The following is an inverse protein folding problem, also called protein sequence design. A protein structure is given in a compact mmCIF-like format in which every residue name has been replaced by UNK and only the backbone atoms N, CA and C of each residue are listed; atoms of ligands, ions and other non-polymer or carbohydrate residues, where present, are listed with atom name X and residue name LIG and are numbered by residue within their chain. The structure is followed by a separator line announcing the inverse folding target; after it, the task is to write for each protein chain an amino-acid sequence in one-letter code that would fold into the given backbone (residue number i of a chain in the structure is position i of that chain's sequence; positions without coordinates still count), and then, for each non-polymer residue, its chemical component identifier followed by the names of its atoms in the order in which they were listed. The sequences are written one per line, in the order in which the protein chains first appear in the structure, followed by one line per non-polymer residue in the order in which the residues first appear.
data_IF_777255264888
#
_entry.id   IF_777255264888
#
_cell.length_a   1.000
_cell.length_b   1.000
_cell.length_c   1.000
_cell.angle_alpha   90.00
_cell.angle_beta   90.00
_cell.angle_gamma   90.00
#
_symmetry.space_group_name_H-M   'P 1'
#
loop_
_entity.id
_entity.type
_entity.pdbx_description
1 polymer ?
#
# COMPACT_ATOMS: atom_id res chain seq x y z
N UNK A 1 7.10 -21.62 13.86
CA UNK A 1 7.03 -19.93 14.14
C UNK A 1 7.18 -19.85 15.94
N UNK A 2 7.58 -19.66 16.28
CA UNK A 2 7.52 -19.51 17.94
C UNK A 2 6.55 -18.60 18.45
N UNK A 3 6.26 -18.62 19.59
CA UNK A 3 5.17 -17.80 20.17
C UNK A 3 5.57 -16.44 19.93
N UNK A 4 6.54 -16.23 20.04
CA UNK A 4 7.30 -15.17 20.11
C UNK A 4 7.59 -14.21 19.09
N UNK A 5 7.32 -15.21 17.91
CA UNK A 5 7.67 -14.39 16.54
C UNK A 5 6.33 -13.90 16.46
N UNK A 6 5.26 -14.87 16.31
CA UNK A 6 4.30 -14.30 16.18
C UNK A 6 3.33 -13.37 16.81
N UNK A 7 3.96 -13.20 17.94
CA UNK A 7 3.70 -12.09 18.70
C UNK A 7 4.44 -10.70 17.80
N UNK A 8 5.68 -10.40 18.20
CA UNK A 8 6.13 -9.71 17.17
C UNK A 8 5.47 -9.58 16.08
N UNK A 9 5.45 -10.45 15.33
CA UNK A 9 4.48 -10.14 14.08
C UNK A 9 3.39 -9.59 14.11
N UNK A 10 1.69 -10.06 14.99
CA UNK A 10 1.45 -9.12 15.34
C UNK A 10 1.39 -7.80 15.69
N UNK A 11 2.32 -7.52 16.29
CA UNK A 11 2.43 -5.90 16.22
C UNK A 11 3.28 -5.25 15.81
N UNK A 12 4.00 -6.00 14.74
CA UNK A 12 4.51 -5.65 13.49
C UNK A 12 3.39 -4.91 12.74
N UNK A 13 2.05 -5.98 12.18
CA UNK A 13 0.90 -5.44 11.71
C UNK A 13 0.16 -4.54 12.00
N UNK A 14 -0.32 -4.95 13.70
CA UNK A 14 -1.37 -3.41 14.12
C UNK A 14 -0.32 -1.75 13.79
N UNK A 15 0.93 -1.60 13.83
CA UNK A 15 1.67 -0.50 13.93
C UNK A 15 1.50 -0.22 12.21
N UNK A 16 1.68 -1.18 11.23
CA UNK A 16 2.02 -0.99 10.03
C UNK A 16 1.01 -1.55 8.91
N UNK A 17 -0.21 -1.38 9.38
CA UNK A 17 -0.97 -2.12 8.59
C UNK A 17 -1.59 -0.92 7.64
N UNK A 18 -2.50 0.12 8.69
CA UNK A 18 -2.87 1.38 7.63
C UNK A 18 -1.73 2.44 6.85
N UNK A 19 -0.36 1.98 7.28
CA UNK A 19 0.38 2.56 6.14
C UNK A 19 0.43 1.92 5.45
N UNK A 20 0.90 1.09 5.38
CA UNK A 20 0.97 -0.15 4.11
C UNK A 20 -0.49 -0.39 3.02
N UNK A 21 -1.74 0.07 3.38
CA UNK A 21 -2.66 0.10 3.17
C UNK A 21 -3.14 1.74 2.15
N UNK A 22 -2.38 2.98 3.31
CA UNK A 22 -2.52 3.74 2.41
C UNK A 22 -1.72 3.84 1.41
N UNK A 23 -0.24 3.03 1.26
CA UNK A 23 0.77 3.36 0.38
C UNK A 23 0.21 2.26 -0.91
N UNK A 24 -0.66 1.66 -0.93
CA UNK A 24 -1.45 0.50 -1.97
C UNK A 24 -2.79 1.35 -2.78
N UNK A 25 -2.86 1.90 -1.71
CA UNK A 25 -4.50 2.85 -2.63
C UNK A 25 -3.38 4.22 -3.49
N UNK A 26 -2.59 5.11 -2.59
CA UNK A 26 -1.87 5.80 -3.45
C UNK A 26 -1.37 5.32 -4.85
N UNK A 27 -0.65 3.62 -4.80
CA UNK A 27 -0.78 3.21 -6.08
C UNK A 27 -1.22 2.84 -6.62
N UNK A 28 -2.77 2.29 -6.37
CA UNK A 28 -3.54 1.36 -7.05
C UNK A 28 -4.63 2.30 -7.53
N UNK A 29 -5.10 3.69 -6.83
CA UNK A 29 -6.42 4.45 -6.22
C UNK A 29 -7.41 3.60 -6.08
N UNK A 30 -7.93 2.55 -5.52
CA UNK A 30 -8.66 1.67 -4.99
C UNK A 30 -8.56 1.00 -3.86
N UNK A 31 -9.29 1.44 -2.99
CA UNK A 31 -9.07 0.87 -1.77
C UNK A 31 -9.83 -0.55 -1.57
N UNK A 32 -10.38 -1.54 -2.26
CA UNK A 32 -10.17 -2.81 -1.97
C UNK A 32 -9.09 -3.76 -3.08
N UNK A 33 -8.61 -2.75 -3.98
CA UNK A 33 -6.96 -3.64 -4.51
C UNK A 33 -6.04 -3.28 -3.21
N UNK A 34 -6.07 -1.78 -2.66
CA UNK A 34 -5.16 -1.70 -1.90
C UNK A 34 -5.29 -2.77 -0.64
N UNK A 35 -6.16 -2.87 -0.06
CA UNK A 35 -6.64 -4.05 0.93
C UNK A 35 -6.29 -5.30 0.55
N UNK A 36 -6.58 -5.94 -0.46
CA UNK A 36 -6.27 -7.18 -1.12
C UNK A 36 -4.38 -7.32 -0.99
N UNK A 37 -3.89 -6.03 -1.54
CA UNK A 37 -2.57 -6.21 -1.93
C UNK A 37 -1.75 -5.59 -0.13
N UNK A 38 -2.21 -5.61 0.33
CA UNK A 38 -2.07 -5.35 2.00
C UNK A 38 -2.26 -6.56 2.66
N UNK A 39 -3.15 -7.21 2.44
CA UNK A 39 -3.66 -8.55 2.91
C UNK A 39 -2.47 -10.04 2.14
N UNK A 40 -2.56 -9.91 0.96
CA UNK A 40 -0.91 -10.36 0.36
C UNK A 40 0.24 -10.24 0.81
N UNK A 41 0.49 -8.75 0.99
CA UNK A 41 1.42 -9.17 1.40
C UNK A 41 2.19 -9.55 2.98
N UNK A 42 1.42 -8.95 3.92
CA UNK A 42 1.65 -9.80 5.00
C UNK A 42 1.38 -11.46 5.49
N UNK A 43 0.08 -11.99 4.54
CA UNK A 43 0.52 -13.43 4.75
C UNK A 43 1.25 -13.96 3.70
N UNK A 44 2.49 -13.27 2.80
CA UNK A 44 3.74 -13.68 2.30
C UNK A 44 4.99 -13.51 2.98
N UNK A 45 4.71 -11.92 4.32
CA UNK A 45 5.72 -11.46 5.15
C UNK A 45 5.71 -12.51 6.06
N UNK A 46 4.50 -13.13 6.77
CA UNK A 46 4.83 -14.08 7.91
C UNK A 46 5.08 -15.53 7.72
N UNK A 47 5.03 -15.95 6.36
CA UNK A 47 5.52 -16.81 6.04
C UNK A 47 7.66 -16.73 5.91
N UNK A 48 8.03 -15.61 5.95
CA UNK A 48 9.40 -15.55 5.58
C UNK A 48 9.86 -14.26 6.85
N UNK A 49 8.87 -14.53 8.11
CA UNK A 49 9.15 -13.56 9.06
C UNK A 49 10.78 -13.75 9.88
N UNK A 50 10.89 -14.63 9.95
CA UNK A 50 12.57 -14.89 10.65
C UNK A 50 13.63 -14.80 10.15
N UNK A 51 12.94 -14.73 8.38
CA UNK A 51 14.38 -14.63 7.45
C UNK A 51 14.68 -12.83 6.98
N UNK A 52 13.87 -11.88 7.48
CA UNK A 52 13.44 -10.82 6.97
C UNK A 52 14.42 -10.14 8.44
N UNK A 53 15.51 -9.10 8.16
CA UNK A 53 15.90 -8.34 9.14
C UNK A 53 15.34 -6.94 8.55
N UNK A 54 14.44 -6.79 7.99
CA UNK A 54 14.27 -5.33 7.55
C UNK A 54 12.36 -5.16 7.50
N UNK A 55 11.56 -5.77 7.62
CA UNK A 55 10.47 -6.08 7.71
C UNK A 55 9.39 -4.79 6.87
N UNK A 56 9.83 -3.99 7.55
CA UNK A 56 9.31 -2.37 6.75
C UNK A 56 9.65 -2.08 5.44
N UNK A 57 10.90 -1.94 5.45
CA UNK A 57 11.47 -1.97 3.87
C UNK A 57 10.97 -2.90 2.83
N UNK A 58 10.46 -4.05 3.58
CA UNK A 58 10.14 -5.52 2.55
C UNK A 58 8.58 -5.28 2.69
N UNK A 59 8.33 -4.92 3.03
CA UNK A 59 6.89 -5.48 3.12
C UNK A 59 6.17 -3.89 2.69
N UNK A 60 6.60 -2.28 2.21
CA UNK A 60 6.40 -1.68 1.43
C UNK A 60 6.77 -2.06 0.20
N UNK A 61 7.77 -2.35 -0.36
CA UNK A 61 8.36 -2.58 -1.57
C UNK A 61 7.15 -3.84 -2.12
N UNK A 62 7.03 -4.83 -1.25
CA UNK A 62 6.07 -5.86 -1.64
C UNK A 62 4.72 -5.98 -1.54
N UNK A 63 3.75 -4.84 -1.16
CA UNK A 63 2.91 -3.86 -1.28
C UNK A 63 3.03 -3.18 -2.24
N UNK A 64 4.17 -2.75 -2.70
CA UNK A 64 3.82 -1.32 -3.91
C UNK A 64 3.68 -3.25 -5.10
N UNK A 65 4.56 -3.50 -5.13
CA UNK A 65 4.22 -4.78 -6.31
C UNK A 65 3.15 -4.85 -6.65
N UNK A 66 2.42 -5.52 -5.19
CA UNK A 66 1.27 -6.32 -5.08
C UNK A 66 -0.09 -5.48 -5.91
N UNK A 67 0.05 -4.24 -5.47
CA UNK A 67 -0.85 -3.02 -5.86
C UNK A 67 -0.77 -2.91 -7.69
N UNK A 68 0.45 -3.06 -8.44
CA UNK A 68 0.70 -2.64 -9.48
C UNK A 68 0.57 -4.01 -10.58
N UNK A 69 0.79 -4.83 -9.89
CA UNK A 69 0.34 -6.32 -10.53
C UNK A 69 -1.22 -6.36 -10.57
N UNK A 70 -1.88 -5.83 -9.08
CA UNK A 70 -3.25 -6.00 -9.39
C UNK A 70 -4.12 -5.62 -10.33
N UNK A 71 -3.49 -4.04 -10.60
CA UNK A 71 -3.71 -2.73 -11.71
C UNK A 71 -3.49 -3.59 -13.08
N UNK A 72 -2.56 -4.04 -13.01
CA UNK A 72 -2.26 -4.68 -14.78
C UNK A 72 -3.13 -5.80 -14.86
N UNK A 73 -3.98 -6.53 -14.53
CA UNK A 73 -4.94 -7.78 -14.48
C UNK A 73 -5.85 -7.35 -15.88
N UNK A 74 -6.20 -7.94 -16.55
CA UNK A 74 -6.51 -7.62 -17.93
C UNK A 74 -8.31 -7.20 -17.82
N UNK A 75 -8.91 -7.67 -16.65
CA UNK A 75 -10.47 -8.14 -16.11
C UNK A 75 -10.53 -6.79 -15.37
N UNK A 76 -9.46 -6.03 -15.01
CA UNK A 76 -9.68 -4.91 -13.97
C UNK A 76 -9.84 -3.94 -15.24
N UNK A 77 -8.95 -3.96 -16.30
CA UNK A 77 -8.87 -2.84 -17.20
C UNK A 77 -10.48 -1.99 -17.71
N UNK A 78 -11.45 -3.24 -17.06
CA UNK A 78 -12.62 -2.63 -17.68
C UNK A 78 -13.86 -1.93 -16.96
N UNK A 79 -13.15 -1.93 -15.35
CA UNK A 79 -13.67 -1.34 -14.10
C UNK A 79 -13.19 -0.12 -13.90
N UNK A 80 -12.36 0.14 -15.06
CA UNK A 80 -11.49 1.84 -14.43
C UNK A 80 -12.46 3.45 -15.26
N UNK A 81 -13.58 3.27 -15.22
CA UNK A 81 -14.38 4.40 -15.57
C UNK A 81 -15.62 4.22 -14.77
N UNK A 82 -15.22 4.92 -13.32
CA UNK A 82 -16.30 5.30 -12.79
C UNK A 82 -16.04 4.37 -11.58
N UNK A 83 -15.89 4.92 -10.43
CA UNK A 83 -15.87 4.74 -8.83
C UNK A 83 -16.36 5.94 -8.32
N UNK A 84 -17.41 6.02 -8.02
CA UNK A 84 -17.89 7.74 -7.10
C UNK A 84 -17.18 6.80 -5.57
N UNK A 85 -15.62 7.55 -4.66
CA UNK A 85 -15.84 7.38 -4.04
C UNK A 85 -16.42 7.03 -2.33
N UNK A 86 -16.60 5.87 -1.90
CA UNK A 86 -17.53 5.89 -0.71
C UNK A 86 -16.47 6.55 0.48
N UNK A 87 -17.60 7.72 0.72
CA UNK A 87 -16.87 8.58 1.93
C UNK A 87 -17.36 7.57 3.13
N UNK A 88 -15.83 6.89 3.16
CA UNK A 88 -15.52 6.20 4.60
C UNK A 88 -15.43 7.14 5.63
N UNK A 89 -15.86 7.83 6.48
CA UNK A 89 -15.65 8.67 7.47
C UNK A 89 -14.58 7.89 8.57
N UNK A 90 -13.20 8.34 8.89
CA UNK A 90 -12.70 7.67 10.19
C UNK A 90 -12.03 9.16 10.51
N UNK A 91 -11.78 9.44 12.24
CA UNK A 91 -12.37 10.37 12.63
C UNK A 91 -10.90 11.34 12.51
N UNK A 92 -11.20 12.46 12.00
CA UNK A 92 -10.49 14.05 11.97
C UNK A 92 -8.90 14.44 11.47
N UNK A 93 -8.98 14.19 10.14
CA UNK A 93 -8.07 14.72 9.34
C UNK A 93 -8.02 15.12 8.34
N UNK A 94 -9.07 15.96 8.24
CA UNK A 94 -9.82 16.89 7.13
C UNK A 94 -8.69 17.34 6.09
N UNK A 95 -8.04 18.25 6.63
CA UNK A 95 -6.76 18.90 5.93
C UNK A 95 -5.66 17.98 5.04
N UNK A 96 -5.10 16.63 5.87
CA UNK A 96 -4.25 15.52 5.19
C UNK A 96 -5.21 14.57 4.12
N UNK A 97 -6.44 14.98 4.49
CA UNK A 97 -7.53 14.06 3.08
C UNK A 97 -7.24 14.90 1.82
N UNK A 98 -7.22 15.45 2.03
CA UNK A 98 -7.74 17.07 0.86
C UNK A 98 -6.11 17.15 0.47
N UNK A 99 -5.26 16.99 0.87
CA UNK A 99 -3.86 16.85 0.57
C UNK A 99 -3.65 15.77 -0.30
N UNK A 100 -3.91 14.60 0.65
CA UNK A 100 -3.69 13.13 0.30
C UNK A 100 -4.42 12.84 -1.10
N UNK A 101 -5.82 13.26 -1.42
CA UNK A 101 -6.39 13.30 -2.78
C UNK A 101 -6.17 14.34 -4.18
N UNK A 102 -5.25 15.28 -3.52
CA UNK A 102 -4.70 16.07 -4.53
C UNK A 102 -3.39 15.07 -4.59
N UNK A 103 -2.82 15.29 -4.12
CA UNK A 103 -1.74 14.03 -4.38
C UNK A 103 -1.97 13.03 -5.54
N UNK A 104 -3.16 12.59 -4.63
CA UNK A 104 -3.32 10.95 -5.48
C UNK A 104 -4.14 11.72 -6.91
N UNK A 105 -4.41 12.96 -7.20
CA UNK A 105 -4.91 13.24 -8.22
C UNK A 105 -3.99 13.47 -9.00
N UNK A 106 -3.02 14.43 -8.90
CA UNK A 106 -1.57 14.36 -9.61
C UNK A 106 -0.95 12.99 -9.35
N UNK A 107 -0.58 12.23 -9.13
CA UNK A 107 -0.24 11.01 -9.24
C UNK A 107 -0.66 9.88 -10.62
N UNK A 108 -2.09 10.13 -10.20
CA UNK A 108 -3.41 9.32 -11.47
C UNK A 108 -2.68 9.88 -12.64
N UNK A 109 -2.13 11.08 -12.95
CA UNK A 109 -1.89 11.63 -14.28
C UNK A 109 -0.41 10.80 -14.84
N UNK A 110 0.44 10.09 -13.58
CA UNK A 110 1.43 9.85 -13.45
C UNK A 110 1.17 8.06 -13.94
N UNK A 111 2.06 7.42 -15.35
CA UNK A 111 2.49 6.47 -15.55
C UNK A 111 2.44 5.83 -14.08
N UNK A 112 1.72 4.00 -14.24
CA UNK A 112 1.95 3.26 -12.89
C UNK A 112 3.38 3.02 -12.18
N UNK A 113 4.17 2.91 -13.26
CA UNK A 113 5.77 2.25 -12.91
C UNK A 113 6.66 3.89 -12.33
N UNK A 114 6.27 5.21 -12.61
CA UNK A 114 6.63 5.86 -12.58
C UNK A 114 6.31 6.54 -10.93
N UNK A 115 4.73 6.09 -10.92
CA UNK A 115 4.01 6.81 -9.74
C UNK A 115 4.91 6.23 -8.70
N UNK A 116 5.29 4.57 -9.14
CA UNK A 116 5.45 3.75 -7.37
C UNK A 116 6.94 4.60 -7.18
N UNK A 117 8.22 4.60 -7.82
CA UNK A 117 9.19 5.55 -8.02
C UNK A 117 8.93 6.61 -6.91
N UNK A 118 8.11 7.34 -7.23
CA UNK A 118 7.55 8.81 -6.08
C UNK A 118 6.92 8.57 -5.39
N UNK A 119 6.14 7.26 -4.83
CA UNK A 119 5.83 6.86 -3.62
C UNK A 119 6.74 6.69 -3.28
N UNK A 120 7.78 5.93 -3.57
CA UNK A 120 8.88 5.40 -2.81
C UNK A 120 9.82 6.34 -2.50
N UNK A 121 9.99 7.29 -2.75
CA UNK A 121 11.15 8.26 -2.95
C UNK A 121 10.65 9.37 -2.15
N UNK A 122 9.60 10.13 -2.72
CA UNK A 122 9.15 11.43 -1.52
C UNK A 122 7.91 10.74 -0.38
N UNK A 123 7.09 9.69 -0.25
CA UNK A 123 6.27 9.40 0.51
C UNK A 123 7.07 8.62 1.65
N UNK A 124 7.42 8.16 1.21
CA UNK A 124 8.83 6.74 2.18
C UNK A 124 10.05 7.39 2.33
N UNK A 125 10.74 8.20 1.96
CA UNK A 125 11.93 9.07 2.20
C UNK A 125 13.17 8.18 1.14
N UNK A 126 13.19 7.20 0.78
CA UNK A 126 13.98 5.88 0.18
C UNK A 126 15.48 6.54 -0.56
N UNK A 127 16.10 6.78 -0.39
CA UNK A 127 17.35 7.27 -1.02
C UNK A 127 17.41 6.46 -2.51
N UNK A 128 18.06 6.79 -3.87
CA UNK A 128 18.27 5.66 -4.73
C UNK A 128 20.15 5.69 -4.43
N UNK A 129 20.34 4.85 -3.94
CA UNK A 129 21.47 4.35 -3.78
C UNK A 129 21.95 2.20 -4.04
#
# INVERSE_FOLDING_TARGET
MDTEDADDFREFVRSRFEQLRSLAFVTCGDWQTAEDATAATLAKLYRRWKKVTTPDAYARTMVVRAAISEKRKPWRRERSFGSEMPDAALPDHADVIDEQMRLHHALSKVPTRQRAVLVLRFLEGLSVE
#
